data_IF_959425303516
#
_entry.id   IF_959425303516
#
_cell.length_a   1.000
_cell.length_b   1.000
_cell.length_c   1.000
_cell.angle_alpha   90.00
_cell.angle_beta   90.00
_cell.angle_gamma   90.00
#
_symmetry.space_group_name_H-M   'P 1'
#
loop_
_entity.id
_entity.type
_entity.pdbx_description
1 polymer ?
#
# COMPACT_ATOMS: atom_id res chain seq x y z
N UNK A 1 -2.28 -3.09 19.06
CA UNK A 1 -1.65 -2.90 17.81
C UNK A 1 -0.62 -4.00 18.02
N UNK A 2 -0.41 -4.57 16.79
CA UNK A 2 0.28 -5.78 16.54
C UNK A 2 1.75 -4.88 16.67
N UNK A 3 2.54 -6.09 17.91
CA UNK A 3 3.85 -5.42 17.94
C UNK A 3 4.82 -6.06 16.80
N UNK A 4 5.77 -5.29 16.23
CA UNK A 4 6.81 -5.59 15.37
C UNK A 4 7.20 -6.94 15.16
N UNK A 5 7.24 -7.74 16.41
CA UNK A 5 7.98 -9.00 16.56
C UNK A 5 6.78 -9.57 16.33
N UNK A 6 5.47 -9.70 16.37
CA UNK A 6 4.18 -10.31 15.77
C UNK A 6 4.21 -10.32 14.60
N UNK A 7 4.23 -9.28 13.75
CA UNK A 7 4.15 -8.86 12.91
C UNK A 7 5.27 -9.74 11.89
N UNK A 8 6.78 -9.83 12.28
CA UNK A 8 7.69 -10.51 11.53
C UNK A 8 7.45 -11.78 11.80
N UNK A 9 7.14 -12.13 12.69
CA UNK A 9 7.05 -13.86 13.03
C UNK A 9 5.50 -14.23 12.41
N UNK A 10 4.52 -13.03 11.34
CA UNK A 10 3.37 -13.91 10.58
C UNK A 10 3.91 -13.98 9.24
N UNK A 11 4.82 -12.73 8.85
CA UNK A 11 5.64 -12.64 7.39
C UNK A 11 6.24 -13.73 7.37
N UNK A 12 7.12 -14.16 8.19
CA UNK A 12 8.36 -15.52 8.55
C UNK A 12 7.04 -16.49 7.94
N UNK A 13 6.13 -16.51 8.87
CA UNK A 13 5.01 -17.71 8.99
C UNK A 13 4.13 -17.96 7.42
N UNK A 14 4.55 -16.99 7.04
CA UNK A 14 4.01 -17.14 5.35
C UNK A 14 4.88 -16.93 3.93
N UNK A 15 6.16 -16.90 4.42
CA UNK A 15 6.92 -17.09 3.62
C UNK A 15 7.11 -15.60 2.92
N UNK A 16 6.80 -14.80 3.24
CA UNK A 16 6.04 -13.61 2.92
C UNK A 16 7.86 -12.61 3.11
N UNK A 17 8.57 -12.90 4.04
CA UNK A 17 9.88 -12.60 4.14
C UNK A 17 10.49 -13.77 3.97
N UNK A 18 11.75 -13.72 2.96
CA UNK A 18 12.49 -14.43 2.34
C UNK A 18 14.40 -13.82 3.25
N UNK A 19 15.03 -14.52 3.69
CA UNK A 19 16.35 -14.41 3.79
C UNK A 19 17.58 -15.01 3.08
N UNK A 20 18.12 -14.27 2.92
CA UNK A 20 19.40 -14.71 1.88
C UNK A 20 19.77 -13.91 0.72
N UNK A 21 20.88 -14.66 -0.14
CA UNK A 21 20.92 -12.96 -1.29
C UNK A 21 20.20 -13.08 -2.50
N UNK A 22 20.05 -11.88 -2.33
CA UNK A 22 18.57 -11.96 -3.79
C UNK A 22 19.18 -10.23 -4.68
N UNK A 23 19.25 -10.53 -5.51
CA UNK A 23 19.10 -9.50 -6.79
C UNK A 23 17.54 -8.75 -6.70
N UNK A 24 17.65 -7.70 -6.76
CA UNK A 24 16.90 -6.53 -6.89
C UNK A 24 16.37 -6.59 -8.40
N UNK A 25 15.13 -5.81 -8.30
CA UNK A 25 14.62 -5.22 -9.71
C UNK A 25 15.23 -4.28 -9.89
N UNK A 26 16.13 -3.64 -9.23
CA UNK A 26 16.61 -2.22 -9.64
C UNK A 26 18.55 -2.34 -9.54
N UNK A 27 18.24 -4.26 -9.56
CA UNK A 27 19.84 -4.25 -9.47
C UNK A 27 20.57 -4.34 -8.50
N UNK A 28 20.46 -4.08 -7.63
CA UNK A 28 20.65 -3.78 -5.79
C UNK A 28 20.60 -5.28 -4.95
N UNK A 29 21.66 -5.69 -4.50
CA UNK A 29 21.74 -6.85 -3.68
C UNK A 29 20.84 -6.62 -2.44
N UNK A 30 20.06 -7.68 -1.59
CA UNK A 30 19.36 -7.42 -0.67
C UNK A 30 19.87 -8.70 0.24
N UNK A 31 19.93 -9.24 1.63
CA UNK A 31 19.97 -9.88 2.04
C UNK A 31 18.29 -10.28 2.71
N UNK A 32 17.79 -9.78 2.02
CA UNK A 32 15.98 -10.09 2.69
C UNK A 32 14.91 -9.72 1.22
N UNK A 33 14.34 -10.64 0.80
CA UNK A 33 13.02 -10.19 -0.24
C UNK A 33 11.99 -10.30 0.41
N UNK A 34 10.48 -9.56 -0.01
CA UNK A 34 9.33 -9.73 0.80
C UNK A 34 8.50 -10.02 -0.62
N UNK A 35 7.67 -10.16 -0.48
CA UNK A 35 6.45 -10.88 -0.97
C UNK A 35 5.05 -11.08 -0.28
N UNK A 36 4.54 -9.55 -0.56
CA UNK A 36 3.36 -9.73 0.50
C UNK A 36 2.44 -10.20 -0.02
N UNK A 37 1.86 -10.58 -1.69
CA UNK A 37 1.57 -11.61 -1.96
C UNK A 37 1.32 -12.98 -0.85
N UNK A 38 2.78 -13.46 -0.66
CA UNK A 38 2.23 -14.78 0.29
C UNK A 38 1.52 -14.63 1.67
N UNK A 39 1.93 -13.41 2.24
CA UNK A 39 0.82 -12.74 3.31
C UNK A 39 -0.50 -12.73 3.34
N UNK A 40 -0.81 -11.86 2.28
CA UNK A 40 -2.29 -11.91 1.72
C UNK A 40 -3.05 -12.98 0.67
N UNK A 41 -2.10 -14.37 0.65
CA UNK A 41 -2.81 -15.51 0.48
C UNK A 41 -3.04 -16.32 1.71
N UNK A 42 -2.71 -15.94 2.66
CA UNK A 42 -3.63 -16.22 3.88
C UNK A 42 -4.05 -15.39 4.83
N UNK A 43 -5.75 -15.35 3.99
CA UNK A 43 -6.41 -13.92 4.69
C UNK A 43 -6.49 -13.69 6.25
N UNK A 44 -6.36 -15.09 6.90
CA UNK A 44 -6.83 -15.01 8.13
C UNK A 44 -4.86 -14.41 9.09
N UNK A 45 -4.16 -14.62 8.10
CA UNK A 45 -2.88 -14.09 8.70
C UNK A 45 -2.59 -12.51 8.38
N UNK A 46 -3.83 -12.25 7.17
CA UNK A 46 -3.23 -10.98 7.02
C UNK A 46 -3.99 -9.90 7.60
N UNK A 47 -5.71 -10.30 8.20
CA UNK A 47 -6.04 -9.75 9.28
C UNK A 47 -5.51 -9.02 10.25
N UNK A 48 -4.95 -9.82 10.77
CA UNK A 48 -3.72 -9.19 11.97
C UNK A 48 -3.50 -7.90 11.82
N UNK A 49 -2.28 -7.90 10.90
CA UNK A 49 -1.71 -7.05 9.91
C UNK A 49 -2.57 -5.85 9.36
N UNK A 50 -3.28 -5.72 9.00
CA UNK A 50 -4.35 -5.34 8.41
C UNK A 50 -5.57 -4.12 9.27
N UNK A 51 -5.87 -4.79 10.49
CA UNK A 51 -6.44 -4.71 11.49
C UNK A 51 -5.17 -3.29 12.16
N UNK A 52 -4.51 -4.11 12.12
CA UNK A 52 -2.81 -3.11 12.95
C UNK A 52 -2.96 -1.71 12.21
N UNK A 53 -2.71 -2.08 11.26
CA UNK A 53 -2.88 -0.77 9.46
C UNK A 53 -3.81 0.06 10.03
N UNK A 54 -5.22 -0.79 10.10
CA UNK A 54 -6.11 0.38 9.97
C UNK A 54 -6.20 1.00 11.33
N UNK A 55 -5.78 0.73 12.08
CA UNK A 55 -5.81 1.27 13.83
C UNK A 55 -4.95 2.49 13.67
N UNK A 56 -3.80 2.29 13.02
CA UNK A 56 -2.78 3.12 12.87
C UNK A 56 -3.16 4.06 11.55
N UNK A 57 -4.12 3.66 10.97
CA UNK A 57 -4.77 4.94 9.93
C UNK A 57 -5.53 5.70 10.77
N UNK A 58 -6.40 5.13 11.07
CA UNK A 58 -7.45 5.97 12.08
C UNK A 58 -7.07 6.93 13.35
N UNK A 59 -5.46 6.70 13.66
CA UNK A 59 -5.25 7.76 14.44
C UNK A 59 -4.82 9.04 13.72
N UNK A 60 -3.80 8.50 12.94
CA UNK A 60 -2.84 9.42 11.85
C UNK A 60 -3.58 10.58 11.01
N UNK A 61 -4.78 9.77 10.33
CA UNK A 61 -5.94 10.90 9.25
C UNK A 61 -7.02 10.26 9.77
N UNK A 62 -7.08 12.06 9.79
CA UNK A 62 -8.67 11.96 9.86
C UNK A 62 -9.79 12.62 8.31
N UNK A 63 -11.24 12.29 8.39
CA UNK A 63 -11.96 12.58 7.21
C UNK A 63 -10.79 11.75 5.90
N UNK A 64 -10.95 10.64 6.12
CA UNK A 64 -10.50 9.87 4.58
C UNK A 64 -12.18 10.10 3.86
N UNK A 65 -11.69 10.33 2.61
CA UNK A 65 -12.96 10.62 1.77
C UNK A 65 -12.91 8.93 0.65
N UNK A 66 -11.98 8.50 0.60
CA UNK A 66 -11.35 7.88 -0.54
C UNK A 66 -10.57 7.23 -0.04
N UNK A 67 -9.91 5.56 -0.43
CA UNK A 67 -8.76 5.13 -0.65
C UNK A 67 -8.33 4.69 -1.82
N UNK A 68 -6.74 5.17 -2.32
CA UNK A 68 -6.47 4.45 -4.05
C UNK A 68 -5.45 3.58 -3.53
N UNK A 69 -6.06 2.56 -4.39
CA UNK A 69 -4.42 1.32 -4.16
C UNK A 69 -3.89 1.70 -5.63
N UNK A 70 -2.38 1.31 -5.89
CA UNK A 70 -2.14 0.87 -7.43
C UNK A 70 -1.90 -0.73 -7.50
N UNK A 71 -2.77 -1.24 -8.69
CA UNK A 71 -2.20 -2.86 -8.84
C UNK A 71 -1.09 -2.93 -8.90
N UNK A 72 -0.21 -4.53 -9.01
CA UNK A 72 -1.94 -5.66 -8.39
C UNK A 72 -1.59 -5.39 -6.76
N UNK A 73 -0.48 -5.46 -6.31
CA UNK A 73 0.00 -5.74 -4.86
C UNK A 73 -1.35 -4.77 -3.79
N UNK A 74 -1.03 -3.50 -4.29
CA UNK A 74 -2.07 -2.72 -2.91
C UNK A 74 -3.44 -3.25 -3.17
N UNK A 75 -4.28 -4.00 -4.05
CA UNK A 75 -5.48 -4.21 -4.31
C UNK A 75 -5.94 -4.74 -3.25
N UNK A 76 -5.63 -5.83 -3.20
CA UNK A 76 -6.06 -6.90 -1.71
C UNK A 76 -6.12 -5.81 -0.45
N UNK A 77 -5.13 -5.07 -0.07
CA UNK A 77 -4.90 -4.98 1.04
C UNK A 77 -5.32 -3.27 0.94
N UNK A 78 -5.84 -2.70 0.11
CA UNK A 78 -6.55 -1.49 -0.10
C UNK A 78 -8.03 -1.84 0.13
N UNK A 79 -8.47 -2.92 -0.54
CA UNK A 79 -9.97 -3.97 -0.39
C UNK A 79 -10.30 -4.00 1.46
N UNK A 80 -9.31 -4.62 2.04
CA UNK A 80 -9.30 -4.88 3.43
C UNK A 80 -9.30 -3.46 4.12
N UNK A 81 -7.98 -2.96 4.09
CA UNK A 81 -8.09 -1.58 4.83
C UNK A 81 -9.52 -0.59 4.68
N UNK A 82 -10.27 -0.98 3.28
CA UNK A 82 -11.27 0.01 2.71
C UNK A 82 -12.87 -0.64 3.74
N UNK A 83 -12.56 -1.46 3.81
CA UNK A 83 -13.68 -2.76 4.51
C UNK A 83 -13.94 -2.30 6.01
N UNK A 84 -12.52 -2.02 6.76
CA UNK A 84 -12.31 -1.84 7.77
C UNK A 84 -12.15 -0.28 8.39
N UNK A 85 -12.31 0.44 7.03
CA UNK A 85 -12.57 2.17 7.83
C UNK A 85 -13.84 2.18 7.42
N UNK A 86 -14.66 1.42 6.51
CA UNK A 86 -16.26 1.69 5.75
C UNK A 86 -15.33 2.57 4.92
N UNK A 87 -14.88 3.07 4.34
CA UNK A 87 -14.28 3.97 3.38
C UNK A 87 -14.52 3.21 1.66
N UNK A 88 -14.74 3.66 0.70
CA UNK A 88 -14.71 3.15 -1.07
C UNK A 88 -13.56 3.12 -1.21
N UNK A 89 -13.07 2.34 -1.64
CA UNK A 89 -11.73 1.85 -2.30
C UNK A 89 -11.95 1.80 -4.17
N UNK A 90 -10.95 2.28 -4.43
CA UNK A 90 -10.56 2.01 -5.62
C UNK A 90 -9.30 1.71 -5.99
N UNK A 91 -8.75 1.08 -7.12
CA UNK A 91 -7.55 1.02 -7.63
C UNK A 91 -7.40 1.28 -8.93
N UNK A 92 -6.02 2.04 -9.51
CA UNK A 92 -5.01 1.95 -10.52
C UNK A 92 -4.40 1.11 -11.27
N UNK A 93 -4.70 1.08 -12.35
CA UNK A 93 -3.66 0.41 -13.20
C UNK A 93 -2.68 0.24 -14.27
N UNK A 94 -1.78 -0.29 -14.25
CA UNK A 94 -0.77 -0.43 -15.55
C UNK A 94 -1.56 -0.41 -16.82
N UNK A 95 -1.67 0.75 -17.12
CA UNK A 95 -1.94 0.59 -19.10
C UNK A 95 -0.77 1.59 -20.01
N UNK A 96 0.23 0.51 -20.68
CA UNK A 96 1.00 0.99 -21.19
C UNK A 96 2.10 1.76 -21.10
N UNK A 97 2.54 1.01 -19.44
CA UNK A 97 3.30 1.80 -18.47
C UNK A 97 2.87 2.80 -17.58
N UNK A 98 1.72 3.48 -17.66
CA UNK A 98 1.20 4.35 -16.99
C UNK A 98 0.13 4.10 -15.95
N UNK A 99 0.13 4.65 -15.01
CA UNK A 99 -1.13 4.43 -13.78
C UNK A 99 -2.43 4.80 -15.01
N UNK A 100 -3.59 4.45 -14.42
CA UNK A 100 -4.73 4.74 -15.01
C UNK A 100 -5.35 4.11 -14.17
N UNK A 101 -6.64 5.19 -13.91
CA UNK A 101 -8.06 5.10 -13.61
C UNK A 101 -9.42 4.50 -14.87
N UNK A 102 -10.00 3.25 -14.86
CA UNK A 102 -10.33 2.24 -15.13
C UNK A 102 -11.67 2.30 -14.97
N UNK A 103 -12.28 1.28 -15.77
CA UNK A 103 -13.54 0.33 -15.01
C UNK A 103 -15.03 1.18 -13.88
N UNK A 104 -14.73 2.47 -14.93
CA UNK A 104 -15.78 3.45 -14.43
C UNK A 104 -14.97 4.30 -12.99
N UNK A 105 -13.76 3.88 -12.66
CA UNK A 105 -13.50 4.56 -11.30
C UNK A 105 -13.38 5.90 -12.10
N UNK A 106 -13.07 7.07 -10.15
CA UNK A 106 -13.29 8.54 -10.26
C UNK A 106 -13.13 8.44 -9.37
N UNK A 107 -12.03 9.69 -9.18
CA UNK A 107 -11.50 10.57 -7.78
C UNK A 107 -12.59 11.80 -7.72
N UNK A 108 -13.13 12.56 -6.95
CA UNK A 108 -13.85 13.04 -6.63
C UNK A 108 -12.83 14.63 -6.78
N UNK A 109 -13.05 16.08 -7.38
CA UNK A 109 -12.72 17.07 -6.74
C UNK A 109 -12.87 17.32 -5.16
N UNK A 110 -11.63 17.54 -4.89
CA UNK A 110 -12.16 18.02 -3.71
C UNK A 110 -11.76 16.93 -2.59
N UNK A 111 -12.64 15.61 -2.70
CA UNK A 111 -11.92 14.58 -1.79
C UNK A 111 -10.45 14.46 -1.85
N UNK A 112 -10.24 13.72 0.11
CA UNK A 112 -9.20 13.16 0.59
C UNK A 112 -8.78 12.35 0.61
N UNK A 113 -7.36 11.78 -0.58
CA UNK A 113 -7.37 10.52 -0.98
C UNK A 113 -6.11 10.30 0.25
N UNK A 114 -6.48 8.85 0.85
CA UNK A 114 -5.20 7.76 1.21
C UNK A 114 -4.78 7.40 0.23
N UNK A 115 -3.48 6.93 0.11
CA UNK A 115 -2.88 5.69 -0.46
C UNK A 115 -2.54 4.63 -0.09
N UNK A 116 -2.56 3.32 -0.05
CA UNK A 116 -2.32 1.79 0.47
C UNK A 116 -1.93 1.09 -0.44
N UNK A 117 -0.28 1.23 0.02
CA UNK A 117 0.33 -0.12 -1.09
C UNK A 117 0.89 -1.02 -0.25
N UNK A 118 1.36 -2.05 -0.60
CA UNK A 118 1.35 -3.79 -0.37
C UNK A 118 3.15 -3.31 0.50
N UNK A 119 4.18 -2.51 -0.14
CA UNK A 119 5.40 -2.41 0.20
C UNK A 119 5.64 -1.00 -0.50
N UNK A 120 6.24 -0.08 0.29
CA UNK A 120 7.10 0.65 -0.42
C UNK A 120 8.43 0.87 -0.41
N UNK A 121 8.95 1.15 -1.61
CA UNK A 121 10.50 0.99 -1.64
C UNK A 121 10.60 2.18 -2.10
N UNK A 122 11.12 2.85 -3.62
CA UNK A 122 11.38 3.99 -3.95
C UNK A 122 10.37 5.04 -3.89
N UNK A 123 9.05 4.45 -3.90
CA UNK A 123 7.81 5.42 -3.73
C UNK A 123 7.45 5.93 -5.03
N UNK A 124 8.08 5.33 -6.08
CA UNK A 124 7.76 5.22 -7.66
C UNK A 124 6.22 5.59 -7.80
N UNK A 125 5.78 4.27 -7.90
CA UNK A 125 4.33 3.69 -7.66
C UNK A 125 3.47 4.77 -7.02
N UNK A 126 4.05 4.89 -6.02
CA UNK A 126 2.84 5.75 -4.90
C UNK A 126 3.09 7.42 -5.40
N UNK A 127 3.90 7.97 -5.95
CA UNK A 127 4.40 9.10 -6.59
C UNK A 127 3.47 8.88 -7.87
N UNK A 128 3.50 8.11 -8.87
CA UNK A 128 2.40 7.74 -10.36
C UNK A 128 0.92 8.31 -9.59
N UNK A 129 0.70 7.13 -8.56
CA UNK A 129 -0.76 7.50 -7.84
C UNK A 129 -1.31 9.12 -7.67
N UNK A 130 0.20 9.69 -6.52
CA UNK A 130 -0.51 11.37 -6.74
C UNK A 130 -0.58 12.09 -7.90
N UNK A 131 0.06 11.92 -8.99
CA UNK A 131 -0.32 12.68 -10.46
C UNK A 131 -1.89 12.00 -10.78
N UNK A 132 -2.41 11.11 -10.21
CA UNK A 132 -3.72 11.11 -10.59
C UNK A 132 -4.47 11.44 -9.63
N UNK A 133 -4.25 12.10 -8.24
CA UNK A 133 -5.27 12.79 -7.49
C UNK A 133 -5.04 14.26 -7.50
N UNK A 134 -3.62 14.82 -7.97
CA UNK A 134 -3.50 15.82 -8.65
C UNK A 134 -4.24 16.31 -9.69
N UNK A 135 -4.32 15.81 -10.86
CA UNK A 135 -5.26 15.52 -11.92
C UNK A 135 -6.88 15.59 -11.89
N UNK A 136 -6.89 14.70 -10.77
CA UNK A 136 -8.87 14.90 -10.38
C UNK A 136 -8.85 16.46 -9.30
N UNK A 137 -7.88 17.09 -9.17
CA UNK A 137 -8.11 18.03 -8.11
C UNK A 137 -8.75 17.70 -6.95
N UNK A 138 -7.91 16.40 -6.76
CA UNK A 138 -8.53 15.85 -4.82
C UNK A 138 -7.25 16.40 -4.07
N UNK A 139 -7.28 16.28 -2.75
CA UNK A 139 -6.26 16.56 -1.54
C UNK A 139 -5.26 14.79 -1.35
N UNK A 140 -4.15 14.25 -1.70
CA UNK A 140 -3.51 13.74 -1.17
C UNK A 140 -3.49 13.99 0.64
N UNK A 141 -4.13 12.66 1.24
CA UNK A 141 -3.57 12.39 3.08
C UNK A 141 -2.20 12.33 3.28
N UNK A 142 -1.74 10.93 2.27
CA UNK A 142 -0.65 10.38 2.59
C UNK A 142 -0.95 9.04 1.99
N UNK A 143 0.64 8.38 2.65
CA UNK A 143 0.66 6.96 2.16
C UNK A 143 0.24 5.93 3.77
N UNK A 144 0.07 4.47 3.18
CA UNK A 144 -0.32 3.69 4.31
C UNK A 144 0.64 2.19 3.57
N UNK A 145 1.37 1.73 4.37
CA UNK A 145 1.79 0.70 3.85
C UNK A 145 1.86 -0.69 4.74
N UNK A 146 2.20 -1.75 4.69
CA UNK A 146 2.48 -3.15 5.44
C UNK A 146 4.29 -3.26 5.45
N UNK A 147 4.52 -2.79 4.79
CA UNK A 147 6.19 -3.03 4.61
C UNK A 147 6.63 -1.34 3.86
N UNK A 148 7.47 -0.48 4.70
CA UNK A 148 8.19 0.56 4.32
C UNK A 148 9.43 0.29 4.28
N UNK A 149 10.13 0.04 3.16
CA UNK A 149 11.97 -0.33 3.27
C UNK A 149 12.18 1.19 2.23
N UNK A 150 11.71 2.45 1.74
CA UNK A 150 11.59 3.94 2.09
C UNK A 150 12.82 4.06 2.43
N UNK A 151 13.84 4.97 1.71
CA UNK A 151 14.85 5.60 2.38
C UNK A 151 14.47 6.81 2.55
N UNK A 152 15.27 7.55 4.06
CA UNK A 152 14.58 9.07 4.05
C UNK A 152 14.69 10.14 3.07
N UNK A 153 15.31 9.71 1.67
CA UNK A 153 15.29 10.62 0.31
C UNK A 153 14.22 10.09 -1.08
N UNK A 154 13.54 9.06 -0.40
CA UNK A 154 12.74 8.43 -1.44
C UNK A 154 11.08 9.01 -1.32
N UNK A 155 10.65 9.63 -0.46
CA UNK A 155 9.57 10.01 -0.17
C UNK A 155 9.39 11.64 0.31
N UNK A 156 9.92 12.81 -0.35
CA UNK A 156 9.97 13.99 -0.29
C UNK A 156 8.61 14.26 -0.91
N UNK A 157 7.23 14.77 -0.34
CA UNK A 157 6.22 15.07 -0.74
C UNK A 157 6.35 16.69 -0.28
#
# INVERSE_FOLDING_TARGET
MLSPKKSLNILKKTDALLEGHFVLSSGLHSSKYIQCAKLLSFPHLADYICRSLANKIKKNFKKIDLILAPAMGGIIIGYEIGKMLKKETIFCERVKGKFTLRRGFKIQKGSKVLIIEDVITTGKSSMECVRLINKAKAKLLGFATIIDRSTKKSLKI
#
